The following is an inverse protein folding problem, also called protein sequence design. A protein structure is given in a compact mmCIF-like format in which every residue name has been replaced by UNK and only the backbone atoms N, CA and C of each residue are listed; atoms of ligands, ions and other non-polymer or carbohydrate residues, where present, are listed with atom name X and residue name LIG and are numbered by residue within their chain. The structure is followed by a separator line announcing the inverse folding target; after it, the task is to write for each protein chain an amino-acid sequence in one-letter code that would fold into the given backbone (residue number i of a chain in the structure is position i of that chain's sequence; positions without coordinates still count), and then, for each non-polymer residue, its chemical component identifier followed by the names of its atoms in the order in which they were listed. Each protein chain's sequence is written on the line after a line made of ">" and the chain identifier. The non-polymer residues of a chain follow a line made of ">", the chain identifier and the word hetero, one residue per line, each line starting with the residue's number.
data_IF_212833355961
#
_entry.id   IF_212833355961
#
_cell.length_a   1.000
_cell.length_b   1.000
_cell.length_c   1.000
_cell.angle_alpha   90.00
_cell.angle_beta   90.00
_cell.angle_gamma   90.00
#
_symmetry.space_group_name_H-M   'P 1'
#
loop_
_entity.id
_entity.type
_entity.pdbx_description
1 polymer ?
#
# COMPACT_ATOMS: atom_id res chain seq x y z
N UNK A 1 -47.88 -26.43 -58.23
CA UNK A 1 -48.71 -24.98 -57.50
C UNK A 1 -47.61 -25.01 -55.95
N UNK A 2 -46.67 -23.77 -55.96
CA UNK A 2 -45.61 -23.70 -55.29
C UNK A 2 -46.20 -23.67 -53.55
N UNK A 3 -45.66 -24.32 -52.67
CA UNK A 3 -45.57 -24.03 -51.05
C UNK A 3 -45.03 -22.81 -50.63
N UNK A 4 -45.68 -21.96 -49.63
CA UNK A 4 -45.22 -20.93 -49.18
C UNK A 4 -44.61 -21.31 -47.73
N UNK A 5 -43.38 -20.98 -47.67
CA UNK A 5 -43.05 -20.85 -46.01
C UNK A 5 -42.39 -19.91 -45.60
N UNK A 6 -43.50 -19.53 -44.58
CA UNK A 6 -43.63 -18.74 -43.49
C UNK A 6 -42.55 -18.12 -42.85
N UNK A 7 -41.17 -17.53 -43.20
CA UNK A 7 -40.31 -16.84 -42.00
C UNK A 7 -41.11 -15.74 -40.94
N UNK A 8 -40.66 -16.26 -40.06
CA UNK A 8 -40.85 -15.55 -38.56
C UNK A 8 -39.73 -14.51 -38.14
N UNK A 9 -39.50 -13.30 -38.32
CA UNK A 9 -38.25 -12.42 -38.12
C UNK A 9 -38.72 -12.31 -36.84
N UNK A 10 -37.51 -12.84 -36.25
CA UNK A 10 -37.36 -11.95 -34.64
C UNK A 10 -37.10 -10.93 -34.55
N UNK A 11 -37.45 -10.29 -33.96
CA UNK A 11 -36.75 -9.15 -33.55
C UNK A 11 -36.06 -9.01 -32.12
N UNK A 12 -34.98 -9.01 -31.95
CA UNK A 12 -33.78 -8.72 -30.91
C UNK A 12 -34.01 -7.26 -30.48
N UNK A 13 -34.48 -7.33 -29.34
CA UNK A 13 -34.65 -6.40 -28.69
C UNK A 13 -33.13 -6.06 -28.08
N UNK A 14 -32.42 -5.35 -28.36
CA UNK A 14 -31.18 -5.09 -27.87
C UNK A 14 -31.41 -4.49 -26.44
N UNK A 15 -31.42 -5.51 -25.59
CA UNK A 15 -31.40 -5.07 -23.98
C UNK A 15 -29.82 -4.11 -23.59
N UNK A 16 -29.67 -2.67 -23.73
CA UNK A 16 -28.63 -2.18 -23.58
C UNK A 16 -28.95 -2.37 -22.04
N UNK A 17 -27.77 -3.06 -21.58
CA UNK A 17 -27.84 -3.08 -20.11
C UNK A 17 -27.19 -1.97 -19.76
N UNK A 18 -28.29 -1.42 -18.69
CA UNK A 18 -27.84 -0.09 -18.21
C UNK A 18 -26.95 -0.37 -16.82
N UNK A 19 -25.27 -0.98 -17.02
CA UNK A 19 -24.46 -0.88 -15.52
C UNK A 19 -24.29 0.08 -15.04
N UNK A 20 -25.62 -0.66 -13.91
CA UNK A 20 -26.18 0.00 -12.68
C UNK A 20 -24.37 0.20 -11.97
N UNK A 21 -23.78 1.69 -12.01
CA UNK A 21 -22.69 2.03 -11.07
C UNK A 21 -22.93 1.44 -9.59
N UNK A 22 -22.72 -0.12 -8.95
CA UNK A 22 -22.72 0.14 -7.97
C UNK A 22 -22.05 0.81 -6.69
N UNK A 23 -22.80 1.09 -5.55
CA UNK A 23 -22.34 2.07 -4.42
C UNK A 23 -20.71 1.77 -3.84
N UNK A 24 -20.35 2.77 -4.08
CA UNK A 24 -19.08 3.31 -2.79
C UNK A 24 -18.80 2.02 -1.68
N UNK A 25 -18.28 1.23 -2.57
CA UNK A 25 -17.25 -0.13 -1.86
C UNK A 25 -15.75 0.00 -1.51
N UNK A 26 -15.30 0.04 0.03
CA UNK A 26 -14.04 -0.30 0.23
C UNK A 26 -13.46 -1.45 -0.73
N UNK A 27 -12.16 -1.27 -1.32
CA UNK A 27 -11.50 -1.98 -2.23
C UNK A 27 -10.95 -3.63 -1.41
N UNK A 28 -11.33 -4.47 -2.15
CA UNK A 28 -10.68 -5.51 -1.60
C UNK A 28 -8.99 -5.42 -1.52
N UNK A 29 -8.30 -6.34 -0.83
CA UNK A 29 -6.98 -6.61 -1.33
C UNK A 29 -5.95 -7.59 -2.79
N UNK A 30 -7.37 -7.54 -3.03
CA UNK A 30 -6.83 -8.38 -4.41
C UNK A 30 -7.23 -7.24 -5.72
N UNK A 31 -7.94 -6.36 -5.15
CA UNK A 31 -7.99 -4.80 -6.14
C UNK A 31 -6.92 -4.41 -6.76
N UNK A 32 -6.58 -4.60 -8.23
CA UNK A 32 -5.49 -4.45 -8.96
C UNK A 32 -5.08 -3.20 -8.71
N UNK A 33 -5.49 -2.05 -9.00
CA UNK A 33 -5.97 -0.69 -8.19
C UNK A 33 -5.41 -0.24 -7.28
N UNK A 34 -5.98 -0.58 -6.18
CA UNK A 34 -5.66 -0.82 -4.89
C UNK A 34 -4.41 -1.49 -4.04
N UNK A 35 -3.98 -2.07 -4.60
CA UNK A 35 -2.62 -3.10 -4.97
C UNK A 35 -1.33 -1.88 -5.42
N UNK A 36 -2.07 -1.26 -6.34
CA UNK A 36 -0.87 -0.67 -7.40
C UNK A 36 -0.53 1.03 -6.67
N UNK A 37 -1.88 1.28 -6.31
CA UNK A 37 -1.46 2.43 -5.13
C UNK A 37 -0.93 2.40 -4.03
N UNK A 38 -1.15 1.65 -3.45
CA UNK A 38 -0.33 1.08 -2.30
C UNK A 38 1.26 0.85 -2.51
N UNK A 39 1.73 0.64 -3.54
CA UNK A 39 3.30 0.76 -3.45
C UNK A 39 3.53 1.90 -4.62
N UNK A 40 2.98 2.22 -5.32
CA UNK A 40 3.21 4.00 -5.94
C UNK A 40 2.92 5.18 -4.70
N UNK A 41 2.00 5.49 -4.12
CA UNK A 41 2.42 5.84 -3.27
C UNK A 41 3.15 5.97 -1.84
N UNK A 42 3.86 4.96 -1.61
CA UNK A 42 4.75 4.82 -0.97
C UNK A 42 6.20 5.18 -2.18
N UNK A 43 6.36 4.56 -2.62
CA UNK A 43 7.63 4.64 -3.57
C UNK A 43 7.47 6.57 -4.34
N UNK A 44 6.54 7.02 -4.36
CA UNK A 44 6.78 8.48 -4.54
C UNK A 44 6.86 9.25 -3.65
N UNK A 45 6.18 8.95 -1.96
CA UNK A 45 7.05 9.85 -1.05
C UNK A 45 8.60 9.01 -0.56
N UNK A 46 8.66 7.97 -0.81
CA UNK A 46 10.13 7.25 -0.63
C UNK A 46 11.28 7.66 -1.64
N UNK A 47 10.80 8.50 -2.64
CA UNK A 47 12.13 9.02 -3.93
C UNK A 47 12.29 10.58 -3.51
N UNK A 48 11.32 10.91 -2.23
CA UNK A 48 11.14 12.49 -2.74
C UNK A 48 11.70 13.03 -1.34
N UNK A 49 12.26 11.96 -0.94
CA UNK A 49 12.84 12.22 0.69
C UNK A 49 14.02 13.66 0.86
N UNK A 50 13.34 14.53 1.35
CA UNK A 50 14.79 15.43 2.32
C UNK A 50 14.76 15.33 3.43
N UNK A 51 16.17 14.78 3.86
CA UNK A 51 17.19 14.85 3.01
C UNK A 51 17.44 13.72 2.06
N UNK A 52 17.89 13.36 0.69
CA UNK A 52 18.38 12.24 0.22
C UNK A 52 18.54 11.32 0.34
N UNK A 53 18.45 10.13 -0.02
CA UNK A 53 18.45 9.00 0.77
C UNK A 53 19.49 8.18 -0.21
N UNK A 54 20.51 7.74 0.20
CA UNK A 54 21.81 6.26 -0.51
C UNK A 54 21.05 4.95 -0.65
N UNK A 55 20.24 4.60 0.14
CA UNK A 55 19.98 3.17 0.66
C UNK A 55 18.76 3.04 0.17
N UNK A 56 17.66 3.79 -0.18
CA UNK A 56 16.14 3.48 -0.30
C UNK A 56 15.79 2.48 -1.25
N UNK A 57 15.58 1.18 -0.27
CA UNK A 57 15.17 0.31 -0.98
C UNK A 57 13.64 0.90 -1.67
N UNK A 58 13.21 0.09 -3.11
CA UNK A 58 11.99 -0.14 -3.87
C UNK A 58 10.85 -0.81 -3.19
N UNK A 59 9.56 -0.52 -2.67
CA UNK A 59 9.04 -1.30 -2.21
C UNK A 59 7.62 -1.67 -3.17
N UNK A 60 7.75 -2.99 -2.79
CA UNK A 60 6.63 -3.61 -3.87
C UNK A 60 5.27 -4.35 -2.97
N UNK A 61 4.06 -4.86 -3.10
CA UNK A 61 3.29 -5.74 -2.86
C UNK A 61 3.65 -6.62 -2.21
N UNK A 62 3.36 -7.22 -1.31
CA UNK A 62 3.15 -8.60 -0.50
C UNK A 62 1.84 -8.78 -0.17
N UNK A 63 1.20 -9.86 -0.49
CA UNK A 63 -0.32 -10.83 -0.26
C UNK A 63 -0.01 -11.20 0.89
N UNK A 64 1.11 -11.75 1.53
CA UNK A 64 0.83 -12.36 3.11
C UNK A 64 0.65 -11.33 3.73
N UNK A 65 1.29 -10.01 3.79
CA UNK A 65 1.29 -8.84 4.28
C UNK A 65 0.21 -8.03 4.52
N UNK A 66 -0.60 -8.22 3.44
CA UNK A 66 -2.00 -7.81 3.13
C UNK A 66 -3.25 -8.64 3.82
N UNK A 67 -2.66 -9.74 3.79
CA UNK A 67 -3.86 -11.08 4.46
C UNK A 67 -3.92 -10.33 6.32
N UNK A 68 -2.72 -10.30 6.88
CA UNK A 68 -2.26 -9.77 7.44
C UNK A 68 -3.00 -8.84 8.40
N UNK A 69 -2.78 -7.59 7.47
CA UNK A 69 -3.04 -6.72 7.76
C UNK A 69 -5.11 -6.54 7.54
N UNK A 70 -5.28 -7.36 6.52
CA UNK A 70 -6.66 -7.59 6.46
C UNK A 70 -7.52 -8.15 7.72
N UNK A 71 -6.43 -9.14 8.49
CA UNK A 71 -6.87 -9.88 9.69
C UNK A 71 -6.86 -9.13 10.69
N UNK A 72 -6.34 -8.16 10.73
CA UNK A 72 -5.78 -6.92 11.82
C UNK A 72 -7.38 -5.81 11.71
N UNK A 73 -7.32 -5.49 10.62
CA UNK A 73 -8.02 -4.46 10.06
C UNK A 73 -9.50 -4.84 10.62
N UNK A 74 -10.04 -5.89 10.28
CA UNK A 74 -11.58 -6.55 10.94
C UNK A 74 -11.53 -6.33 12.27
N UNK A 75 -10.84 -5.87 13.23
CA UNK A 75 -10.61 -5.79 14.84
C UNK A 75 -11.01 -4.52 15.07
N UNK A 76 -11.09 -3.75 14.10
CA UNK A 76 -12.01 -2.32 13.94
C UNK A 76 -11.28 -1.34 15.50
N UNK A 77 -9.90 -1.29 15.69
CA UNK A 77 -9.33 -1.18 17.01
C UNK A 77 -7.92 -0.17 16.40
N UNK A 78 -8.37 0.79 17.39
CA UNK A 78 -7.16 2.01 17.31
C UNK A 78 -5.64 1.56 17.63
N UNK A 79 -5.42 0.46 17.62
CA UNK A 79 -4.00 -0.12 18.14
C UNK A 79 -3.64 -0.74 17.04
N UNK A 80 -2.14 -0.88 17.70
CA UNK A 80 -1.28 -2.02 16.93
C UNK A 80 -1.63 -3.05 17.01
N UNK A 81 -1.43 -4.40 16.13
CA UNK A 81 -1.22 -5.94 16.26
C UNK A 81 0.05 -6.62 17.26
N UNK A 82 -0.56 -6.42 18.34
CA UNK A 82 0.29 -7.05 19.36
C UNK A 82 1.10 -8.34 18.80
N UNK A 83 0.70 -9.10 17.90
CA UNK A 83 1.62 -9.87 17.13
C UNK A 83 2.95 -9.44 16.31
N UNK A 84 2.88 -8.39 15.97
CA UNK A 84 3.74 -7.89 15.33
C UNK A 84 5.43 -8.56 15.41
N UNK A 85 5.87 -8.60 16.62
CA UNK A 85 7.15 -8.98 17.02
C UNK A 85 7.45 -10.39 16.83
N UNK A 86 6.28 -11.26 16.58
CA UNK A 86 6.38 -12.59 16.53
C UNK A 86 6.41 -12.82 14.79
N UNK A 87 6.67 -14.05 14.65
CA UNK A 87 6.95 -14.29 12.84
C UNK A 87 5.74 -14.97 12.26
N UNK A 88 4.88 -14.03 12.03
CA UNK A 88 3.63 -13.75 11.58
C UNK A 88 3.88 -13.97 9.86
N UNK A 89 4.98 -13.46 9.54
CA UNK A 89 5.48 -13.87 7.65
C UNK A 89 6.79 -15.04 7.61
N UNK A 90 6.49 -15.79 6.95
CA UNK A 90 7.78 -16.96 6.91
C UNK A 90 9.15 -16.02 6.57
N UNK A 91 9.45 -15.12 5.49
CA UNK A 91 10.71 -14.29 5.69
C UNK A 91 10.80 -13.14 6.32
N UNK A 92 10.09 -12.53 7.30
CA UNK A 92 10.53 -11.46 8.11
C UNK A 92 10.16 -12.22 9.74
N UNK A 93 11.25 -11.45 10.18
CA UNK A 93 11.00 -12.09 11.82
C UNK A 93 10.34 -10.76 12.60
N UNK A 94 10.01 -9.65 12.33
CA UNK A 94 8.91 -8.41 12.62
C UNK A 94 8.70 -7.95 11.39
N UNK A 95 7.41 -7.55 11.73
CA UNK A 95 6.46 -6.46 10.88
C UNK A 95 6.50 -5.26 11.21
N UNK A 96 6.28 -4.62 10.79
CA UNK A 96 5.77 -2.77 10.65
C UNK A 96 4.21 -2.41 10.31
N UNK A 97 3.85 -1.60 11.15
CA UNK A 97 2.92 -1.28 10.82
C UNK A 97 2.10 0.02 10.93
N UNK A 98 1.34 0.72 10.02
CA UNK A 98 0.56 1.81 9.97
C UNK A 98 -0.50 1.77 10.07
N UNK A 99 -1.55 2.55 10.63
CA UNK A 99 -3.09 2.68 11.14
C UNK A 99 -3.62 4.08 10.55
N UNK A 100 -4.45 3.98 9.71
CA UNK A 100 -5.25 5.40 9.43
C UNK A 100 -6.44 4.85 9.66
N UNK A 101 -7.28 5.81 9.99
CA UNK A 101 -8.98 5.60 10.68
C UNK A 101 -9.12 7.32 10.36
N UNK A 102 -10.36 6.96 9.63
CA UNK A 102 -11.53 8.27 9.14
C UNK A 102 -12.37 8.12 8.42
N UNK A 103 -13.59 9.23 7.98
CA UNK A 103 -14.73 9.00 7.78
C UNK A 103 -14.53 8.34 6.36
N UNK A 104 -15.45 6.93 5.83
CA UNK A 104 -15.42 6.41 4.91
C UNK A 104 -15.33 7.51 3.63
N UNK A 105 -16.15 8.71 3.22
CA UNK A 105 -16.00 9.34 2.34
C UNK A 105 -14.63 10.44 2.38
N UNK A 106 -13.90 10.02 3.03
CA UNK A 106 -12.33 10.74 3.19
C UNK A 106 -11.47 9.63 2.72
N UNK A 107 -11.84 8.38 2.47
CA UNK A 107 -10.58 7.29 2.47
C UNK A 107 -10.45 7.41 0.83
N UNK A 108 -9.17 7.77 0.64
CA UNK A 108 -8.88 7.03 -0.56
C UNK A 108 -6.91 6.78 0.14
N UNK A 109 -6.54 5.44 -1.19
CA UNK A 109 -4.89 5.41 -1.18
C UNK A 109 -4.05 6.52 -0.61
N UNK A 110 -4.28 7.07 -1.43
CA UNK A 110 -3.35 8.28 -1.21
C UNK A 110 -3.55 9.47 -0.21
N UNK A 111 -4.56 9.70 -0.02
CA UNK A 111 -4.73 10.34 1.26
C UNK A 111 -4.22 9.62 2.46
N UNK A 112 -4.76 8.64 2.77
CA UNK A 112 -4.04 8.36 3.62
C UNK A 112 -2.95 7.98 4.05
N UNK A 113 -1.72 7.51 2.96
CA UNK A 113 -0.12 7.21 2.91
C UNK A 113 -0.22 9.07 3.38
N UNK A 114 -0.87 9.64 2.52
CA UNK A 114 -0.08 11.02 2.31
C UNK A 114 -0.22 11.77 4.07
N UNK A 115 -1.30 11.58 4.72
CA UNK A 115 -1.30 11.76 6.09
C UNK A 115 -0.24 10.91 6.94
N UNK A 116 0.41 10.18 6.46
CA UNK A 116 1.59 9.15 7.36
C UNK A 116 2.55 10.05 7.05
N UNK A 117 2.62 10.52 5.68
CA UNK A 117 4.13 10.81 5.39
C UNK A 117 3.87 12.47 6.11
N UNK A 118 3.02 13.12 6.30
CA UNK A 118 2.97 14.50 6.53
C UNK A 118 3.11 14.84 7.42
N UNK A 119 3.29 13.60 8.33
CA UNK A 119 4.04 13.96 9.90
C UNK A 119 5.98 14.39 9.93
N UNK A 120 6.57 14.47 8.48
CA UNK A 120 7.60 14.85 8.36
C UNK A 120 7.55 16.48 8.42
N UNK A 121 6.74 17.08 8.80
CA UNK A 121 6.82 18.59 9.25
C UNK A 121 7.25 18.52 10.89
N UNK A 122 6.46 17.51 11.71
CA UNK A 122 6.65 17.43 13.14
C UNK A 122 8.41 16.57 13.40
N UNK A 123 9.47 16.36 11.89
CA UNK A 123 10.35 15.32 12.35
C UNK A 123 11.62 16.04 11.62
N UNK A 124 12.28 16.15 12.75
CA UNK A 124 13.55 17.02 11.80
C UNK A 124 14.93 16.25 12.17
N UNK A 125 15.10 15.28 10.72
CA UNK A 125 15.74 14.59 10.55
C UNK A 125 17.41 14.47 10.91
N UNK A 126 18.15 15.99 11.35
CA UNK A 126 19.47 15.90 11.97
C UNK A 126 19.39 15.26 13.12
N UNK A 127 18.77 15.45 14.16
CA UNK A 127 18.46 15.18 15.69
C UNK A 127 17.65 13.50 15.80
N UNK A 128 16.68 13.21 14.95
CA UNK A 128 16.01 12.32 15.14
C UNK A 128 14.25 12.86 15.78
N UNK A 129 14.46 14.28 16.29
CA UNK A 129 13.72 14.76 16.99
C UNK A 129 12.44 14.94 16.55
N UNK A 130 11.29 14.30 17.18
CA UNK A 130 9.76 14.19 16.88
C UNK A 130 8.65 15.13 18.11
N UNK A 131 8.13 16.38 17.20
CA UNK A 131 7.91 17.29 18.54
C UNK A 131 6.32 16.93 18.28
N UNK A 132 6.06 15.78 17.80
CA UNK A 132 4.47 14.92 17.56
C UNK A 132 4.32 13.52 17.39
N UNK A 133 3.62 13.32 16.49
CA UNK A 133 3.88 12.11 15.84
C UNK A 133 4.58 12.15 14.66
N UNK A 134 5.44 10.95 14.38
CA UNK A 134 6.42 10.84 13.46
C UNK A 134 6.58 9.53 13.10
N UNK A 135 6.28 8.61 13.83
CA UNK A 135 6.30 6.77 13.37
C UNK A 135 5.65 6.50 12.09
N UNK A 136 4.39 7.05 11.27
CA UNK A 136 3.84 6.74 10.56
C UNK A 136 5.07 6.98 9.47
N UNK A 137 5.37 8.66 9.41
CA UNK A 137 6.26 8.89 8.51
C UNK A 137 7.49 8.43 8.48
N UNK A 138 8.22 7.90 9.65
CA UNK A 138 9.38 7.50 9.51
C UNK A 138 9.47 5.51 9.02
N UNK A 139 7.83 4.92 9.07
CA UNK A 139 8.03 3.80 8.97
C UNK A 139 7.58 3.76 7.25
N UNK A 140 6.58 4.98 6.32
CA UNK A 140 6.68 4.93 5.05
C UNK A 140 8.10 5.08 4.69
N UNK A 141 9.21 5.65 5.01
CA UNK A 141 10.09 6.25 4.05
C UNK A 141 11.59 5.32 5.19
N UNK A 142 11.25 4.22 5.52
CA UNK A 142 12.19 3.04 6.10
C UNK A 142 12.57 2.57 4.86
N UNK A 143 14.38 2.81 4.98
CA UNK A 143 14.83 2.58 3.68
C UNK A 143 14.97 0.93 4.07
N UNK A 144 15.38 0.14 4.82
CA UNK A 144 15.02 -1.19 4.58
C UNK A 144 13.57 -2.16 4.17
N UNK A 145 12.98 -1.32 4.61
CA UNK A 145 11.53 -2.26 4.40
C UNK A 145 11.11 -1.85 3.44
N UNK A 146 11.29 -3.09 2.59
CA UNK A 146 10.62 -3.20 0.93
C UNK A 146 9.69 -4.07 0.34
N UNK A 147 8.79 -4.38 1.62
CA UNK A 147 7.39 -5.06 1.07
C UNK A 147 6.57 -4.35 1.76
N UNK A 148 5.59 -4.10 1.33
CA UNK A 148 4.24 -3.44 1.79
C UNK A 148 2.85 -4.77 1.61
N UNK A 149 1.65 -5.07 2.71
CA UNK A 149 0.79 -5.42 2.55
C UNK A 149 -0.26 -4.40 3.16
N UNK A 150 -1.02 -4.02 2.58
CA UNK A 150 -2.46 -3.18 3.00
C UNK A 150 -3.81 -4.18 3.21
N UNK A 151 -4.63 -3.25 4.13
CA UNK A 151 -6.06 -3.59 3.63
C UNK A 151 -7.41 -2.20 4.42
N UNK A 152 -8.21 -2.36 4.33
CA UNK A 152 -9.08 -1.40 4.21
C UNK A 152 -10.48 -1.82 4.77
N UNK A 153 -10.67 -1.77 5.67
CA UNK A 153 -11.89 -2.10 6.47
C UNK A 153 -13.13 -1.00 6.59
N UNK A 154 -14.42 -1.06 6.55
CA UNK A 154 -15.68 -0.75 7.14
C UNK A 154 -15.39 -1.13 8.32
N UNK A 155 -15.82 0.04 9.60
CA UNK A 155 -16.01 -0.54 10.40
C UNK A 155 -17.09 1.16 11.10
N UNK A 156 -18.27 0.45 11.63
CA UNK A 156 -19.48 1.27 11.98
C UNK A 156 -18.75 2.01 13.28
N UNK A 157 -17.81 1.36 14.14
CA UNK A 157 -16.97 2.23 15.16
C UNK A 157 -16.01 1.65 15.33
N UNK A 158 -14.79 2.58 15.89
CA UNK A 158 -13.17 1.99 16.18
C UNK A 158 -13.46 2.25 17.54
N UNK A 159 -13.14 1.07 18.26
CA UNK A 159 -12.16 1.38 19.63
C UNK A 159 -11.35 2.10 19.58
N UNK A 160 -10.93 3.72 20.37
CA UNK A 160 -9.75 4.34 20.59
C UNK A 160 -10.19 5.95 19.87
N UNK A 161 -11.58 5.24 18.64
CA UNK A 161 -12.22 6.76 18.06
C UNK A 161 -13.73 7.00 18.32
N UNK A 162 -13.93 8.30 18.32
CA UNK A 162 -15.20 8.99 19.08
C UNK A 162 -16.59 9.06 18.16
N UNK A 163 -15.96 9.10 16.11
CA UNK A 163 -16.62 8.82 15.01
C UNK A 163 -17.35 7.64 14.67
N UNK A 164 -17.82 7.39 13.78
CA UNK A 164 -18.62 6.30 13.22
C UNK A 164 -18.39 6.22 12.08
N UNK A 165 -19.04 4.96 11.08
CA UNK A 165 -18.55 4.55 9.76
C UNK A 165 -17.28 4.94 9.26
N UNK A 166 -16.15 4.24 9.81
CA UNK A 166 -15.05 4.52 9.34
C UNK A 166 -14.49 3.59 8.35
N UNK A 167 -13.22 4.13 7.50
CA UNK A 167 -12.70 3.26 6.86
C UNK A 167 -11.27 3.38 7.60
N UNK A 168 -11.02 2.12 8.22
CA UNK A 168 -9.88 1.93 8.89
C UNK A 168 -8.87 0.96 8.07
N UNK A 169 -7.78 1.46 7.90
CA UNK A 169 -6.84 1.26 6.88
C UNK A 169 -5.63 1.06 7.73
N UNK A 170 -5.14 -0.14 7.22
CA UNK A 170 -3.44 -0.75 7.72
C UNK A 170 -3.09 -1.51 6.88
N UNK A 171 -1.43 -1.13 7.09
CA UNK A 171 -0.37 -1.25 6.27
C UNK A 171 0.57 -2.17 7.33
N UNK A 172 1.22 -3.22 6.30
CA UNK A 172 1.90 -3.83 7.22
C UNK A 172 3.11 -4.08 6.05
N UNK A 173 4.40 -3.88 7.23
CA UNK A 173 5.81 -3.54 6.22
C UNK A 173 6.61 -4.99 6.60
N UNK A 174 7.65 -4.94 5.79
CA UNK A 174 8.70 -6.15 5.87
C UNK A 174 10.16 -5.75 5.08
N UNK A 175 10.91 -5.66 6.15
CA UNK A 175 10.74 -6.27 7.19
C UNK A 175 10.52 -4.84 8.19
N UNK A 176 10.39 -5.04 9.63
CA UNK A 176 10.16 -3.97 10.40
C UNK A 176 11.13 -2.75 10.03
N UNK A 177 10.10 -1.40 10.06
CA UNK A 177 11.05 -0.64 10.44
C UNK A 177 11.00 0.43 11.68
N UNK A 178 11.27 1.36 11.72
CA UNK A 178 11.05 2.33 13.43
C UNK A 178 11.88 1.83 14.53
N UNK A 179 12.91 1.45 14.27
CA UNK A 179 14.20 1.70 15.03
C UNK A 179 14.68 2.65 15.94
N UNK A 180 14.97 2.87 16.91
CA UNK A 180 15.69 3.74 17.37
C UNK A 180 16.42 4.38 16.99
N UNK A 181 16.93 4.44 15.07
CA UNK A 181 18.07 5.18 14.23
C UNK A 181 17.16 6.33 13.17
N UNK A 182 18.07 6.65 12.45
CA UNK A 182 17.06 7.14 11.29
C UNK A 182 16.94 6.06 10.18
N UNK A 183 15.85 6.91 9.63
CA UNK A 183 14.76 5.74 9.11
C UNK A 183 15.71 5.24 7.25
N UNK A 184 16.56 6.23 6.97
CA UNK A 184 17.65 6.15 5.93
C UNK A 184 18.67 6.73 5.84
N UNK A 185 20.12 6.34 5.93
CA UNK A 185 21.29 6.88 5.02
C UNK A 185 20.93 8.27 3.97
N UNK A 186 21.24 9.47 5.15
CA UNK A 186 21.73 10.77 4.07
C UNK A 186 22.64 10.56 3.03
N UNK A 187 22.23 11.13 1.78
CA UNK A 187 23.50 10.99 0.84
C UNK A 187 22.99 11.27 -0.54
N UNK A 188 23.76 11.19 -1.45
CA UNK A 188 23.35 11.24 -2.84
C UNK A 188 22.25 9.76 -3.03
N UNK A 189 21.25 10.31 -3.61
CA UNK A 189 20.24 9.16 -4.29
C UNK A 189 20.80 7.59 -4.92
N UNK A 190 20.48 6.44 -4.23
CA UNK A 190 21.53 5.70 -4.83
C UNK A 190 22.79 5.14 -4.26
N UNK A 191 23.63 6.25 -3.94
CA UNK A 191 25.10 6.22 -3.65
C UNK A 191 25.83 4.59 -2.62
N UNK A 192 24.56 3.70 -1.98
CA UNK A 192 24.94 3.11 -0.99
C UNK A 192 24.01 1.64 -1.29
N UNK A 193 23.29 1.63 -2.55
CA UNK A 193 22.25 0.35 -3.31
C UNK A 193 23.38 -0.76 -2.77
N UNK A 194 22.75 -1.84 -2.96
CA UNK A 194 23.16 -3.31 -3.18
C UNK A 194 24.04 -3.28 -4.66
N UNK A 195 25.41 -4.08 -4.24
CA UNK A 195 25.90 -4.15 -5.82
C UNK A 195 25.44 -4.59 -6.88
N UNK A 196 24.36 -5.23 -7.18
CA UNK A 196 23.12 -5.50 -8.20
C UNK A 196 21.72 -5.21 -8.26
N UNK A 197 22.14 -3.21 -7.62
CA UNK A 197 20.67 -2.57 -7.31
C UNK A 197 20.59 -1.81 -8.35
N UNK A 198 19.94 -1.61 -9.21
CA UNK A 198 19.88 -0.65 -10.59
C UNK A 198 19.01 0.69 -9.71
N UNK A 199 19.16 1.67 -10.20
CA UNK A 199 18.52 3.12 -9.17
C UNK A 199 17.60 3.50 -10.73
N UNK A 200 16.22 3.90 -9.62
CA UNK A 200 15.35 3.94 -10.41
C UNK A 200 14.85 4.83 -9.93
N UNK A 201 14.19 6.27 -9.98
CA UNK A 201 13.56 7.57 -9.19
C UNK A 201 13.66 7.20 -8.09
N UNK A 202 15.27 7.43 -7.87
CA UNK A 202 16.00 7.78 -6.15
C UNK A 202 15.82 6.20 -5.77
N UNK A 203 15.46 5.13 -6.19
CA UNK A 203 15.35 4.19 -5.70
C UNK A 203 16.21 3.18 -5.72
N UNK A 204 16.04 1.87 -5.19
CA UNK A 204 17.16 1.08 -5.46
C UNK A 204 16.41 -0.64 -5.44
N UNK A 205 16.53 -0.66 -6.89
CA UNK A 205 15.61 -1.80 -7.82
C UNK A 205 16.53 -2.94 -7.75
N UNK A 206 15.84 -4.29 -7.23
CA UNK A 206 16.38 -5.66 -7.66
C UNK A 206 15.04 -6.60 -8.18
N UNK A 207 15.57 -6.80 -9.19
CA UNK A 207 14.84 -8.09 -10.31
C UNK A 207 14.28 -9.14 -8.84
N UNK A 208 14.84 -9.87 -7.85
CA UNK A 208 15.06 -10.69 -7.19
C UNK A 208 13.90 -10.09 -6.19
N UNK A 209 14.34 -9.35 -5.23
CA UNK A 209 13.42 -8.81 -4.30
C UNK A 209 12.03 -8.12 -4.49
N UNK A 210 11.92 -7.45 -5.52
CA UNK A 210 11.09 -6.61 -6.28
C UNK A 210 10.05 -7.65 -6.77
N UNK A 211 10.52 -8.95 -7.45
CA UNK A 211 8.83 -9.59 -7.66
C UNK A 211 8.32 -9.77 -6.58
N UNK A 212 6.42 -9.50 -7.47
CA UNK A 212 5.46 -9.82 -6.96
C UNK A 212 5.26 -11.25 -6.74
N UNK A 213 5.11 -11.80 -5.66
CA UNK A 213 4.61 -13.27 -5.78
C UNK A 213 3.17 -13.60 -5.69
N UNK A 214 2.31 -14.17 -6.24
CA UNK A 214 0.60 -14.62 -6.84
C UNK A 214 0.40 -14.00 -8.34
N UNK A 215 -0.94 -13.70 -8.27
CA UNK A 215 -1.45 -13.71 -9.77
C UNK A 215 -0.59 -12.30 -10.50
N UNK A 216 0.13 -11.38 -9.89
CA UNK A 216 -0.30 -9.91 -10.47
C UNK A 216 1.48 -9.49 -11.26
N UNK A 217 1.91 -10.61 -11.89
CA UNK A 217 3.16 -11.02 -12.82
C UNK A 217 3.02 -9.89 -13.94
N UNK A 218 1.51 -9.56 -14.14
CA UNK A 218 1.69 -8.93 -15.70
C UNK A 218 1.29 -7.44 -15.59
N UNK A 219 1.91 -6.72 -14.25
CA UNK A 219 1.39 -5.41 -14.07
C UNK A 219 2.71 -4.80 -13.71
N UNK A 220 3.78 -5.51 -13.58
CA UNK A 220 5.47 -4.59 -13.43
C UNK A 220 6.45 -4.67 -14.77
N UNK A 221 5.89 -5.46 -15.55
CA UNK A 221 6.73 -5.81 -16.92
C UNK A 221 6.65 -4.66 -18.28
N UNK A 222 5.44 -4.54 -17.75
CA UNK A 222 5.19 -3.46 -19.19
C UNK A 222 5.66 -2.44 -19.02
N UNK A 223 6.82 -1.61 -18.46
CA UNK A 223 7.04 -0.36 -18.60
C UNK A 223 8.79 -0.69 -18.20
N UNK A 224 9.26 -1.48 -18.14
CA UNK A 224 10.94 -1.52 -17.83
C UNK A 224 11.23 -1.56 -19.17
N UNK A 225 12.06 -0.45 -20.05
CA UNK A 225 12.59 -0.51 -21.59
C UNK A 225 13.91 -1.45 -21.45
N UNK A 226 13.81 -2.46 -22.03
CA UNK A 226 15.17 -3.53 -22.25
C UNK A 226 16.03 -2.85 -22.68
#
# INVERSE_FOLDING_TARGET
>A
MRGAALAWTSWMISLVSSSFYTTDTLPDIQNEDFIRNCSLFHNKFRSEVNPPATNMLYMTWDPVLAQIAKGWAKKCQFAHNPQLSQKLHPNFTALGENIWSGSMSLFSVSRAIAAWYNEVRFYEFRTRKCNHVCGHYTQVVWADSYKVGCAVQFCPQVSGISYSNVAHFVCNYGPAGNYPTWPYEKGRSCSACQKNDKCLYNLCVNQQRDQVTGMYINLLFSFLPM
#
